data_IF_922746430498
#
_entry.id   IF_922746430498
#
_cell.length_a   1.000
_cell.length_b   1.000
_cell.length_c   1.000
_cell.angle_alpha   90.00
_cell.angle_beta   90.00
_cell.angle_gamma   90.00
#
_symmetry.space_group_name_H-M   'P 1'
#
loop_
_entity.id
_entity.type
_entity.pdbx_description
1 polymer ?
#
# COMPACT_ATOMS: atom_id res chain seq x y z
N UNK A 1 8.71 -5.79 12.48
CA UNK A 1 9.08 -6.67 13.00
C UNK A 1 10.15 -7.50 14.15
N UNK A 2 10.56 -6.36 14.90
CA UNK A 2 11.39 -7.15 16.16
C UNK A 2 10.38 -7.52 16.79
N UNK A 3 8.69 -7.22 17.30
CA UNK A 3 7.66 -7.96 17.45
C UNK A 3 7.99 -9.51 16.99
N UNK A 4 7.68 -9.20 15.82
CA UNK A 4 6.83 -10.82 14.75
C UNK A 4 8.35 -11.98 15.57
N UNK A 5 9.51 -11.55 15.04
CA UNK A 5 10.79 -12.28 15.43
C UNK A 5 10.96 -12.26 17.04
N UNK A 6 10.27 -11.44 17.67
CA UNK A 6 10.28 -12.14 19.20
C UNK A 6 9.36 -13.15 19.77
N UNK A 7 7.92 -12.65 18.71
CA UNK A 7 6.89 -14.06 19.14
C UNK A 7 7.69 -15.64 17.89
N UNK A 8 8.63 -15.47 17.88
CA UNK A 8 8.97 -16.98 16.81
C UNK A 8 8.63 -16.76 15.49
N UNK A 9 8.45 -15.50 14.81
CA UNK A 9 7.34 -15.43 13.66
C UNK A 9 9.06 -15.34 12.58
N UNK A 10 9.35 -14.58 11.58
CA UNK A 10 10.13 -14.49 10.51
C UNK A 10 9.84 -12.71 10.20
N UNK A 11 10.75 -12.23 9.14
CA UNK A 11 11.05 -10.83 9.13
C UNK A 11 9.48 -10.50 8.06
N UNK A 12 9.58 -11.98 7.21
CA UNK A 12 8.39 -11.51 6.25
C UNK A 12 6.98 -11.73 6.58
N UNK A 13 6.78 -12.33 7.80
CA UNK A 13 5.40 -11.84 8.72
C UNK A 13 5.53 -10.80 9.10
N UNK A 14 6.34 -10.24 9.68
CA UNK A 14 6.33 -9.37 10.24
C UNK A 14 6.56 -7.86 9.30
N UNK A 15 6.59 -8.14 8.37
CA UNK A 15 6.56 -7.19 7.08
C UNK A 15 4.93 -7.11 6.37
N UNK A 16 4.63 -8.17 6.12
CA UNK A 16 3.50 -8.50 5.69
C UNK A 16 2.20 -8.69 6.32
N UNK A 17 2.40 -8.57 7.69
CA UNK A 17 0.82 -8.13 7.98
C UNK A 17 0.34 -6.79 7.92
N UNK A 18 1.23 -5.31 7.86
CA UNK A 18 1.52 -4.35 7.76
C UNK A 18 1.17 -4.01 6.39
N UNK A 19 1.63 -4.52 5.42
CA UNK A 19 1.83 -4.36 3.95
C UNK A 19 0.37 -4.72 3.57
N UNK A 20 0.44 -6.07 3.47
CA UNK A 20 -0.82 -6.76 2.50
C UNK A 20 -2.67 -6.31 3.27
N UNK A 21 -2.13 -6.20 4.61
CA UNK A 21 -3.23 -5.49 5.16
C UNK A 21 -3.85 -3.88 5.01
N UNK A 22 -3.13 -3.22 4.42
CA UNK A 22 -2.79 -1.90 3.91
C UNK A 22 -3.06 -1.80 2.70
N UNK A 23 -2.62 -2.98 2.00
CA UNK A 23 -3.07 -3.35 0.43
C UNK A 23 -4.16 -3.52 -0.07
N UNK A 24 -4.40 -4.69 0.72
CA UNK A 24 -5.64 -5.61 0.64
C UNK A 24 -7.15 -3.97 0.80
N UNK A 25 -6.79 -3.47 2.02
CA UNK A 25 -7.82 -2.09 2.41
C UNK A 25 -7.36 -1.00 1.04
N UNK A 26 -6.42 -1.34 0.31
CA UNK A 26 -6.06 0.16 -1.47
C UNK A 26 -6.64 -0.56 -2.14
N UNK A 27 -6.23 -1.75 -2.82
CA UNK A 27 -6.43 -2.62 -4.05
C UNK A 27 -8.06 -3.06 -4.00
N UNK A 28 -8.66 -3.44 -2.85
CA UNK A 28 -9.96 -3.62 -3.02
C UNK A 28 -11.16 -2.95 -2.26
N UNK A 29 -10.80 -1.56 -2.18
CA UNK A 29 -11.45 -0.37 -1.50
C UNK A 29 -12.50 -0.26 -2.19
N UNK A 30 -13.67 -0.57 -1.26
CA UNK A 30 -14.97 0.17 -1.85
C UNK A 30 -15.48 1.53 -1.03
N UNK A 31 -15.06 2.27 -0.56
CA UNK A 31 -14.76 3.65 -0.51
C UNK A 31 -13.22 4.45 -0.61
N UNK A 32 -12.60 4.27 -1.47
CA UNK A 32 -11.39 5.13 -1.88
C UNK A 32 -11.85 5.93 -2.67
N UNK A 33 -11.86 7.48 -2.36
CA UNK A 33 -11.75 9.11 -2.86
C UNK A 33 -10.46 8.96 -4.07
N UNK A 34 -9.80 8.37 -3.80
CA UNK A 34 -8.04 8.86 -5.23
C UNK A 34 -8.48 8.22 -5.91
N UNK A 35 -9.34 7.21 -5.60
CA UNK A 35 -9.51 5.84 -6.99
C UNK A 35 -10.75 5.52 -7.56
N UNK A 36 -11.31 5.23 -6.53
CA UNK A 36 -13.03 4.92 -7.02
C UNK A 36 -13.63 6.30 -7.06
N UNK A 37 -13.63 7.11 -6.35
CA UNK A 37 -14.15 8.56 -6.42
C UNK A 37 -13.52 9.37 -7.45
N UNK A 38 -12.82 9.69 -7.69
CA UNK A 38 -12.24 10.04 -9.24
C UNK A 38 -12.99 9.43 -9.98
N UNK A 39 -12.05 8.20 -10.44
CA UNK A 39 -12.97 7.21 -11.42
C UNK A 39 -14.50 7.43 -12.02
N UNK A 40 -15.71 7.43 -10.82
CA UNK A 40 -17.20 7.63 -10.70
C UNK A 40 -17.27 9.04 -11.08
N UNK A 41 -16.25 10.34 -10.32
CA UNK A 41 -16.57 11.44 -11.11
C UNK A 41 -16.21 11.88 -12.65
N UNK A 42 -15.45 11.18 -12.68
CA UNK A 42 -15.17 10.84 -14.47
C UNK A 42 -16.38 10.33 -15.36
N UNK A 43 -16.63 9.25 -15.27
CA UNK A 43 -17.91 8.57 -15.13
C UNK A 43 -19.41 8.78 -15.17
N UNK A 44 -19.60 10.13 -14.29
CA UNK A 44 -20.77 10.94 -13.90
C UNK A 44 -21.70 9.72 -12.88
N UNK A 45 -20.88 9.20 -12.72
CA UNK A 45 -21.98 7.93 -11.78
C UNK A 45 -21.89 8.57 -10.32
N UNK A 46 -22.90 8.45 -9.93
CA UNK A 46 -23.12 8.71 -8.37
C UNK A 46 -21.87 7.84 -7.43
N UNK A 47 -21.51 8.95 -6.33
CA UNK A 47 -19.93 8.48 -5.27
C UNK A 47 -20.23 6.96 -4.67
N UNK A 48 -19.78 6.64 -4.64
CA UNK A 48 -19.52 4.94 -3.74
C UNK A 48 -20.44 4.12 -4.23
N UNK A 49 -21.23 4.49 -5.42
CA UNK A 49 -22.27 3.54 -5.66
C UNK A 49 -21.84 1.94 -6.57
N UNK A 50 -22.28 1.05 -6.38
CA UNK A 50 -22.08 -0.71 -6.72
C UNK A 50 -21.20 -0.66 -5.19
N UNK A 51 -20.87 -0.09 -3.98
CA UNK A 51 -20.49 -0.65 -2.94
C UNK A 51 -20.77 -1.49 -2.33
N UNK A 52 -21.91 -2.41 -2.54
CA UNK A 52 -22.45 -3.66 -2.14
C UNK A 52 -21.42 -4.79 -2.86
N UNK A 53 -21.34 -4.81 -3.96
CA UNK A 53 -20.25 -5.49 -4.63
C UNK A 53 -18.71 -5.36 -4.54
N UNK A 54 -18.17 -4.11 -4.19
CA UNK A 54 -17.06 -4.32 -3.78
C UNK A 54 -16.62 -4.32 -1.90
N UNK A 55 -17.49 -3.89 -1.23
CA UNK A 55 -17.86 -4.99 -0.09
C UNK A 55 -17.65 -6.06 0.26
N UNK A 56 -18.23 -7.03 -0.58
CA UNK A 56 -18.49 -8.74 -0.95
C UNK A 56 -16.54 -9.11 -0.80
N UNK A 57 -16.22 -8.03 -2.36
CA UNK A 57 -14.85 -8.78 -2.55
C UNK A 57 -13.20 -8.38 -1.65
N UNK A 58 -13.90 -6.82 -1.12
CA UNK A 58 -13.34 -6.70 -0.14
C UNK A 58 -13.03 -7.63 0.58
N UNK A 59 -14.27 -8.09 1.41
CA UNK A 59 -14.47 -8.90 2.82
C UNK A 59 -13.69 -10.24 2.16
N UNK A 60 -13.89 -10.83 0.74
CA UNK A 60 -13.30 -12.23 0.45
C UNK A 60 -11.33 -11.56 0.09
N UNK A 61 -11.01 -10.65 -0.62
CA UNK A 61 -9.94 -10.90 -0.56
C UNK A 61 -8.98 -10.75 1.27
N UNK A 62 -9.62 -9.77 1.94
CA UNK A 62 -9.66 -9.90 3.50
C UNK A 62 -9.19 -10.97 3.96
N UNK A 63 -10.09 -11.90 3.82
CA UNK A 63 -10.41 -13.21 4.56
C UNK A 63 -8.81 -14.48 4.16
N UNK A 64 -8.67 -14.31 2.39
CA UNK A 64 -7.69 -14.75 1.80
C UNK A 64 -6.25 -14.61 2.45
N UNK A 65 -5.91 -12.94 2.56
CA UNK A 65 -5.04 -12.81 3.11
C UNK A 65 -4.39 -12.97 4.50
N UNK A 66 -5.80 -12.80 5.08
CA UNK A 66 -5.75 -13.34 6.79
C UNK A 66 -5.14 -15.07 6.84
N UNK A 67 -5.80 -15.14 5.64
CA UNK A 67 -5.44 -17.12 5.42
C UNK A 67 -4.28 -17.42 5.39
N UNK A 68 -3.96 -16.69 4.45
CA UNK A 68 -2.70 -16.73 3.80
C UNK A 68 -1.01 -16.47 4.79
N UNK A 69 -1.49 -15.39 5.02
CA UNK A 69 -0.45 -14.98 6.36
C UNK A 69 -0.40 -15.46 7.97
N UNK A 70 -1.74 -15.91 8.12
CA UNK A 70 -1.83 -17.44 9.22
C UNK A 70 -1.16 -18.60 8.69
N UNK A 71 -1.60 -18.86 8.07
CA UNK A 71 -0.44 -20.00 7.17
C UNK A 71 0.79 -20.12 7.22
N UNK A 72 1.24 -19.20 6.56
CA UNK A 72 2.57 -18.89 6.19
C UNK A 72 3.24 -18.71 7.26
N UNK A 73 2.78 -17.83 8.32
CA UNK A 73 3.48 -17.65 9.66
C UNK A 73 2.96 -19.07 10.57
N UNK A 74 2.09 -19.88 10.85
CA UNK A 74 2.37 -21.39 11.40
C UNK A 74 3.23 -21.94 11.03
N UNK A 75 3.63 -21.79 9.74
CA UNK A 75 4.31 -22.99 8.78
C UNK A 75 5.67 -22.55 9.30
N UNK A 76 5.84 -21.46 9.52
CA UNK A 76 7.46 -20.94 10.02
C UNK A 76 8.10 -20.93 11.10
N UNK A 77 6.64 -20.81 11.87
CA UNK A 77 6.71 -20.65 13.15
C UNK A 77 6.91 -22.06 13.74
N UNK A 78 6.40 -23.44 12.99
CA UNK A 78 6.89 -24.73 13.15
C UNK A 78 8.45 -25.32 12.96
N UNK A 79 8.51 -24.48 11.61
CA UNK A 79 10.06 -24.57 10.93
C UNK A 79 10.60 -23.68 10.43
N UNK A 80 11.47 -22.94 11.52
CA UNK A 80 12.22 -21.72 10.75
C UNK A 80 12.99 -21.65 9.68
N UNK A 81 13.50 -22.96 9.46
CA UNK A 81 14.25 -23.14 7.90
C UNK A 81 13.25 -22.80 7.15
N UNK A 82 12.02 -23.37 6.93
CA UNK A 82 11.05 -22.82 5.87
C UNK A 82 10.60 -21.31 5.80
N UNK A 83 11.73 -20.03 6.21
CA UNK A 83 11.28 -18.70 5.96
C UNK A 83 12.56 -18.37 5.20
N UNK A 84 11.57 -17.98 3.95
CA UNK A 84 12.18 -17.03 3.01
C UNK A 84 13.09 -15.75 3.52
N UNK A 85 13.04 -15.56 4.46
CA UNK A 85 14.28 -14.11 5.48
C UNK A 85 14.73 -14.93 6.34
N UNK A 86 15.19 -16.67 6.16
CA UNK A 86 15.64 -17.03 7.27
C UNK A 86 17.22 -16.53 8.07
N UNK A 87 18.43 -16.37 6.75
CA UNK A 87 19.62 -15.89 6.60
C UNK A 87 19.66 -14.35 7.62
N UNK A 88 19.08 -13.66 7.00
CA UNK A 88 18.75 -12.31 7.29
C UNK A 88 18.19 -12.54 8.62
N UNK A 89 17.09 -12.98 9.31
CA UNK A 89 16.78 -13.08 9.98
C UNK A 89 17.27 -13.86 11.37
N UNK A 90 18.70 -14.47 10.95
CA UNK A 90 19.40 -14.58 11.60
C UNK A 90 20.37 -13.60 12.02
N UNK A 91 20.83 -13.08 11.36
CA UNK A 91 21.36 -11.53 11.75
C UNK A 91 20.86 -10.64 12.47
N UNK A 92 19.56 -10.54 12.37
CA UNK A 92 18.73 -9.66 12.82
C UNK A 92 18.66 -9.63 14.59
N UNK A 93 17.91 -10.97 14.61
CA UNK A 93 18.02 -11.69 15.87
C UNK A 93 19.56 -11.26 16.76
N UNK A 94 20.08 -11.79 16.22
CA UNK A 94 21.56 -11.42 16.66
C UNK A 94 22.12 -9.78 17.04
N UNK A 95 21.41 -8.79 15.71
CA UNK A 95 21.71 -7.40 16.52
C UNK A 95 20.52 -6.95 17.24
N UNK A 96 19.52 -7.18 17.71
CA UNK A 96 18.43 -6.64 18.20
C UNK A 96 18.61 -7.51 19.48
N UNK A 97 19.61 -7.87 19.62
CA UNK A 97 20.05 -8.53 20.84
C UNK A 97 18.43 -9.65 21.72
N UNK A 98 17.69 -10.07 20.60
CA UNK A 98 16.37 -10.99 20.83
C UNK A 98 16.86 -12.26 21.90
N UNK A 99 17.94 -12.31 21.82
CA UNK A 99 18.17 -13.54 22.82
C UNK A 99 18.48 -13.09 24.46
N UNK A 100 18.30 -12.27 24.62
CA UNK A 100 18.12 -12.02 26.41
C UNK A 100 16.46 -11.56 26.33
N UNK A 101 16.27 -12.39 26.64
CA UNK A 101 14.72 -12.42 27.00
C UNK A 101 14.36 -11.77 28.57
N UNK A 102 15.00 -10.76 29.15
CA UNK A 102 14.36 -9.84 29.81
C UNK A 102 13.10 -9.14 29.29
N UNK A 103 11.94 -9.63 29.60
CA UNK A 103 10.35 -9.15 29.47
C UNK A 103 10.56 -8.19 30.02
N UNK A 104 10.52 -6.83 29.50
CA UNK A 104 10.43 -5.44 30.23
C UNK A 104 9.18 -5.43 30.78
N UNK A 105 9.32 -4.93 31.84
CA UNK A 105 8.31 -5.13 33.00
C UNK A 105 7.30 -3.71 31.89
N UNK A 106 6.09 -4.20 31.72
CA UNK A 106 5.18 -3.51 31.30
C UNK A 106 4.90 -1.77 32.15
N UNK A 107 5.16 -1.17 32.17
CA UNK A 107 4.80 0.36 32.32
C UNK A 107 3.77 1.21 32.10
N UNK A 108 3.18 1.96 33.26
CA UNK A 108 1.96 2.56 32.74
C UNK A 108 2.59 3.72 31.67
N UNK A 109 4.13 4.01 31.62
CA UNK A 109 4.45 4.75 30.26
C UNK A 109 4.27 4.26 28.93
N UNK A 110 4.63 2.81 29.31
CA UNK A 110 4.31 1.98 27.72
C UNK A 110 2.76 2.21 27.25
N UNK A 111 2.10 1.75 28.14
CA UNK A 111 0.20 2.24 28.12
C UNK A 111 0.13 3.55 27.59
N UNK A 112 0.66 4.58 28.06
CA UNK A 112 0.47 5.89 27.76
C UNK A 112 1.29 6.01 26.03
N UNK A 113 2.22 5.85 25.59
CA UNK A 113 2.85 5.72 24.39
C UNK A 113 1.88 5.21 23.30
N UNK A 114 1.25 3.95 23.62
CA UNK A 114 0.24 3.25 22.85
C UNK A 114 -0.93 3.94 23.09
N UNK A 115 -1.31 4.62 23.92
CA UNK A 115 -2.83 5.44 23.87
C UNK A 115 -2.61 6.39 22.81
N UNK A 116 -1.13 7.81 22.99
CA UNK A 116 -0.81 8.54 22.18
C UNK A 116 -1.07 7.82 20.82
N UNK A 117 -0.07 7.24 20.17
CA UNK A 117 -0.13 6.35 19.17
C UNK A 117 -1.23 6.26 18.49
N UNK A 118 -2.56 5.34 19.40
CA UNK A 118 -3.95 5.09 18.82
C UNK A 118 -4.73 6.20 18.75
N UNK A 119 -4.24 7.61 19.50
CA UNK A 119 -5.34 9.02 19.48
C UNK A 119 -4.64 9.57 18.08
N UNK A 120 -3.15 9.17 18.04
CA UNK A 120 -2.85 9.83 16.50
C UNK A 120 -3.21 9.47 15.59
N UNK A 121 -3.37 7.96 15.80
CA UNK A 121 -4.44 7.24 14.44
C UNK A 121 -6.12 7.51 14.20
N UNK A 122 -6.81 7.36 14.90
CA UNK A 122 -8.00 8.20 14.93
C UNK A 122 -7.54 9.66 14.77
N UNK A 123 -6.86 10.55 15.03
CA UNK A 123 -6.98 11.77 14.37
C UNK A 123 -6.20 11.86 12.77
N UNK A 124 -5.20 11.10 12.77
CA UNK A 124 -5.27 11.01 11.50
C UNK A 124 -6.35 10.65 10.39
N UNK A 125 -7.49 9.80 10.51
CA UNK A 125 -8.77 9.04 9.65
C UNK A 125 -9.29 10.42 9.99
N UNK A 126 -9.94 10.72 11.19
CA UNK A 126 -10.87 12.21 11.07
C UNK A 126 -9.83 13.52 10.53
N UNK A 127 -8.76 13.40 10.38
CA UNK A 127 -8.02 14.59 9.64
C UNK A 127 -8.00 14.29 7.97
N UNK A 128 -7.58 12.97 7.69
CA UNK A 128 -8.06 12.73 5.66
C UNK A 128 -9.19 12.74 6.06
N UNK A 129 -10.48 12.66 7.03
CA UNK A 129 -12.01 11.93 6.41
C UNK A 129 -12.51 13.66 6.43
N UNK A 130 -12.32 14.30 7.44
CA UNK A 130 -12.71 15.64 7.54
C UNK A 130 -12.41 16.75 7.18
N UNK A 131 -11.28 16.85 7.00
CA UNK A 131 -9.89 17.92 6.89
C UNK A 131 -9.36 17.99 5.22
N UNK A 132 -9.53 16.64 4.80
CA UNK A 132 -8.65 16.31 3.65
C UNK A 132 -7.48 16.61 3.46
N UNK A 133 -6.76 16.20 4.73
CA UNK A 133 -5.38 16.28 5.08
C UNK A 133 -5.04 15.49 3.98
N UNK A 134 -3.68 15.89 3.37
CA UNK A 134 -2.80 14.93 2.19
C UNK A 134 -1.07 14.89 2.64
N UNK A 135 -0.19 14.88 2.25
CA UNK A 135 1.33 14.59 2.83
C UNK A 135 1.59 15.77 3.85
N UNK A 136 1.71 16.71 3.85
CA UNK A 136 1.85 18.00 4.34
C UNK A 136 1.45 17.54 6.16
N UNK A 137 0.58 17.66 6.29
CA UNK A 137 -0.57 17.75 7.02
C UNK A 137 -0.32 15.77 8.03
N UNK A 138 -0.09 15.01 7.67
CA UNK A 138 0.42 13.73 7.58
C UNK A 138 1.71 13.32 8.30
N UNK A 139 2.28 14.22 7.47
CA UNK A 139 3.84 13.89 7.87
C UNK A 139 3.94 14.82 9.61
N UNK A 140 2.93 15.90 9.58
CA UNK A 140 3.50 16.87 10.81
C UNK A 140 2.62 16.38 11.84
N UNK A 141 1.61 15.45 11.31
CA UNK A 141 1.13 14.31 13.05
C UNK A 141 1.97 13.40 13.54
N UNK A 142 2.63 12.54 12.37
CA UNK A 142 3.71 11.42 12.85
C UNK A 142 5.07 12.22 13.53
N UNK A 143 5.45 13.51 12.35
CA UNK A 143 6.33 13.86 13.37
C UNK A 143 6.22 14.64 14.99
N UNK A 144 4.68 14.91 14.94
CA UNK A 144 4.37 15.21 16.75
C UNK A 144 4.09 14.25 17.11
N UNK A 145 3.33 13.12 16.99
CA UNK A 145 2.88 12.08 17.93
C UNK A 145 4.87 11.16 18.19
N UNK A 146 5.48 11.01 17.29
CA UNK A 146 6.88 10.66 17.77
C UNK A 146 7.68 11.29 18.90
N UNK A 147 7.66 13.52 18.86
CA UNK A 147 8.12 13.85 20.04
C UNK A 147 7.06 13.57 20.77
N UNK A 148 6.11 13.61 20.99
CA UNK A 148 5.21 13.63 21.88
C UNK A 148 5.87 12.55 22.87
N UNK A 149 5.98 10.89 22.03
CA UNK A 149 6.19 9.54 22.38
C UNK A 149 7.67 9.56 23.32
N UNK A 150 8.80 10.41 22.33
CA UNK A 150 9.75 10.76 22.77
C UNK A 150 9.74 11.56 24.20
N UNK A 151 9.29 12.28 24.72
CA UNK A 151 8.80 13.12 25.62
C UNK A 151 8.87 12.45 26.79
N UNK A 152 7.24 11.39 26.43
CA UNK A 152 6.90 10.59 27.30
C UNK A 152 7.56 9.51 27.90
N UNK A 153 8.40 8.87 27.13
CA UNK A 153 9.05 7.89 26.84
C UNK A 153 10.35 8.21 27.79
N UNK A 154 10.63 9.59 27.83
CA UNK A 154 11.76 10.13 28.49
C UNK A 154 12.94 9.42 28.00
N UNK A 155 13.27 10.08 26.76
CA UNK A 155 14.45 9.82 25.83
C UNK A 155 15.34 11.04 25.76
N UNK A 156 16.23 11.34 26.03
CA UNK A 156 17.05 12.37 26.17
C UNK A 156 17.03 12.83 24.33
N UNK A 157 17.31 14.40 24.26
CA UNK A 157 17.45 14.92 22.93
C UNK A 157 18.23 13.93 22.00
N UNK A 158 19.53 13.68 22.91
CA UNK A 158 20.69 12.28 22.24
C UNK A 158 19.72 11.30 21.12
N UNK A 159 19.45 10.67 21.87
CA UNK A 159 18.68 9.54 21.99
C UNK A 159 17.00 9.33 20.71
N UNK A 160 16.50 10.79 20.80
CA UNK A 160 15.18 11.28 20.36
C UNK A 160 16.18 11.73 18.68
N UNK A 161 17.23 12.47 18.95
CA UNK A 161 17.56 12.51 17.54
C UNK A 161 18.40 10.93 16.68
N UNK A 162 19.49 10.48 17.45
CA UNK A 162 19.69 9.44 16.78
C UNK A 162 18.71 8.46 16.86
N UNK A 163 17.64 8.10 17.32
CA UNK A 163 16.29 7.58 16.86
C UNK A 163 15.79 8.21 15.45
N UNK A 164 15.44 9.67 15.12
CA UNK A 164 15.15 10.30 14.34
C UNK A 164 16.13 10.13 12.77
N UNK A 165 17.50 9.86 13.47
CA UNK A 165 18.73 9.60 12.41
C UNK A 165 18.60 7.93 11.83
N UNK A 166 18.12 7.23 12.34
CA UNK A 166 18.20 5.96 11.85
C UNK A 166 17.01 5.54 11.01
N UNK A 167 15.86 6.05 11.61
CA UNK A 167 14.22 6.13 10.66
C UNK A 167 14.77 6.77 9.77
N UNK A 168 15.56 8.22 9.27
CA UNK A 168 16.47 8.87 8.07
C UNK A 168 16.76 7.72 7.28
N UNK A 169 17.71 7.02 7.74
CA UNK A 169 18.86 5.96 7.18
C UNK A 169 18.21 5.07 6.52
N UNK A 170 17.43 4.48 7.52
CA UNK A 170 16.32 2.64 7.04
C UNK A 170 15.41 3.77 5.58
N UNK A 171 15.04 4.90 5.25
CA UNK A 171 14.56 5.20 4.36
C UNK A 171 15.73 5.73 2.92
N UNK A 172 16.46 5.85 3.21
CA UNK A 172 17.55 6.64 1.63
C UNK A 172 17.40 5.35 1.00
N UNK A 173 17.56 4.12 1.03
CA UNK A 173 17.42 3.29 0.00
C UNK A 173 15.78 3.63 -0.88
N UNK A 174 14.88 3.21 -0.14
CA UNK A 174 13.67 3.46 -0.51
C UNK A 174 13.55 5.38 -1.23
N UNK A 175 13.62 5.98 -0.85
CA UNK A 175 13.84 7.43 -1.35
C UNK A 175 14.62 7.11 -2.93
N UNK A 176 15.72 6.65 -2.87
CA UNK A 176 16.70 6.65 -4.22
C UNK A 176 15.81 5.75 -5.45
N UNK A 177 15.24 4.03 -4.62
CA UNK A 177 14.57 3.47 -5.23
C UNK A 177 13.22 4.51 -6.38
N UNK A 178 12.37 5.15 -5.31
CA UNK A 178 11.12 6.12 -5.55
C UNK A 178 11.70 7.29 -6.91
N UNK A 179 12.45 7.75 -6.41
CA UNK A 179 13.46 8.75 -7.58
C UNK A 179 13.60 8.26 -9.16
N UNK A 180 13.97 6.93 -8.89
CA UNK A 180 14.13 6.38 -10.18
C UNK A 180 13.11 5.56 -11.01
N UNK A 181 12.03 5.27 -10.08
CA UNK A 181 10.54 4.86 -10.71
C UNK A 181 10.40 5.84 -11.14
N UNK A 182 10.37 7.33 -10.57
CA UNK A 182 9.48 8.69 -11.25
C UNK A 182 10.14 9.00 -12.03
N UNK A 183 11.12 8.80 -12.31
CA UNK A 183 12.18 9.30 -13.22
C UNK A 183 11.75 8.22 -15.26
N UNK A 184 11.67 7.02 -14.55
CA UNK A 184 10.98 6.36 -15.73
C UNK A 184 9.37 6.78 -16.23
N UNK A 185 8.35 6.99 -15.29
CA UNK A 185 7.51 7.85 -15.61
C UNK A 185 7.39 9.12 -16.04
N UNK A 186 8.42 10.46 -15.72
CA UNK A 186 9.02 11.10 -16.31
C UNK A 186 9.48 10.75 -18.09
N UNK A 187 10.32 10.11 -18.19
CA UNK A 187 10.67 10.08 -19.77
C UNK A 187 9.73 9.28 -20.32
N UNK A 188 8.07 8.20 -19.42
CA UNK A 188 7.66 7.78 -20.91
C UNK A 188 6.15 8.78 -21.12
N UNK A 189 6.19 9.95 -19.97
CA UNK A 189 5.24 11.01 -20.26
C UNK A 189 5.93 11.65 -21.44
N UNK A 190 6.90 12.45 -20.89
CA UNK A 190 7.31 13.58 -21.64
C UNK A 190 7.94 12.78 -23.41
N UNK A 191 8.16 11.54 -23.63
CA UNK A 191 8.29 10.45 -24.71
C UNK A 191 6.90 10.62 -25.52
N UNK A 192 5.58 10.98 -24.75
CA UNK A 192 4.08 10.48 -25.32
C UNK A 192 3.96 9.41 -25.37
N UNK A 193 4.81 8.34 -24.39
CA UNK A 193 4.97 6.53 -24.92
C UNK A 193 3.43 5.97 -24.40
N UNK A 194 2.73 6.89 -23.28
CA UNK A 194 1.85 6.62 -22.47
C UNK A 194 0.33 6.70 -23.22
N UNK A 195 0.45 7.61 -24.46
CA UNK A 195 -0.70 8.12 -25.27
C UNK A 195 -0.71 6.84 -26.11
N UNK A 196 0.16 6.81 -26.71
CA UNK A 196 0.09 5.80 -27.82
C UNK A 196 0.07 3.99 -27.41
N UNK A 197 0.38 4.11 -26.39
CA UNK A 197 0.27 2.80 -25.56
C UNK A 197 -1.69 2.63 -24.99
N UNK A 198 -2.12 3.74 -24.50
CA UNK A 198 -3.41 3.79 -24.41
C UNK A 198 -3.86 3.76 -25.48
N UNK A 199 -4.24 4.35 -26.72
CA UNK A 199 -4.10 4.37 -28.08
C UNK A 199 -4.25 2.69 -28.62
N UNK A 200 -3.29 2.08 -28.43
CA UNK A 200 -2.75 0.79 -29.00
C UNK A 200 -3.91 -0.30 -27.88
N UNK A 201 -4.40 0.17 -26.77
CA UNK A 201 -4.65 -0.83 -25.88
C UNK A 201 -6.48 -0.65 -25.87
N UNK A 202 -6.79 0.81 -26.32
CA UNK A 202 -7.87 1.00 -26.66
C UNK A 202 -8.52 0.31 -28.11
N UNK A 203 -7.75 0.41 -29.24
CA UNK A 203 -7.65 -0.15 -30.45
C UNK A 203 -8.14 -1.96 -30.34
N UNK A 204 -6.89 -2.31 -29.79
CA UNK A 204 -7.14 -3.93 -29.31
C UNK A 204 -8.57 -4.03 -28.81
N UNK A 205 -9.01 -3.35 -27.17
CA UNK A 205 -10.09 -3.95 -26.50
C UNK A 205 -11.03 -3.13 -27.02
N UNK A 206 -11.19 -2.61 -28.33
CA UNK A 206 -12.54 -1.96 -29.16
C UNK A 206 -13.03 -2.91 -30.27
N UNK A 207 -12.67 -4.16 -30.37
CA UNK A 207 -12.90 -5.53 -31.00
C UNK A 207 -13.44 -6.50 -30.45
N UNK A 208 -13.57 -6.70 -28.89
CA UNK A 208 -13.19 -7.58 -28.03
C UNK A 208 -15.18 -7.76 -27.93
N UNK A 209 -16.03 -8.34 -27.20
CA UNK A 209 -16.98 -8.73 -26.79
C UNK A 209 -16.99 -8.14 -25.50
N UNK A 210 -18.31 -7.59 -24.77
CA UNK A 210 -18.17 -6.42 -23.28
C UNK A 210 -17.10 -7.57 -22.13
N UNK A 211 -17.53 -9.29 -21.92
CA UNK A 211 -16.47 -9.83 -21.31
C UNK A 211 -15.51 -9.42 -21.46
N UNK A 212 -15.02 -9.79 -22.51
CA UNK A 212 -13.22 -10.09 -23.04
C UNK A 212 -12.92 -8.92 -22.59
N UNK A 213 -13.95 -7.50 -23.14
CA UNK A 213 -13.24 -6.22 -22.90
C UNK A 213 -12.73 -5.69 -21.60
N UNK A 214 -13.77 -6.55 -20.39
CA UNK A 214 -13.90 -5.94 -19.14
C UNK A 214 -12.74 -6.44 -18.72
N UNK A 215 -11.84 -7.88 -18.90
CA UNK A 215 -10.89 -8.76 -18.44
C UNK A 215 -9.66 -7.54 -19.69
N UNK A 216 -10.15 -7.42 -20.75
CA UNK A 216 -8.87 -6.34 -21.15
C UNK A 216 -8.24 -5.39 -20.66
N UNK A 217 -9.54 -4.47 -19.91
CA UNK A 217 -9.04 -3.11 -19.45
C UNK A 217 -8.77 -3.20 -18.43
N UNK A 218 -8.79 -4.96 -17.43
CA UNK A 218 -8.21 -4.97 -16.29
C UNK A 218 -6.67 -5.32 -16.51
N UNK A 219 -6.52 -5.89 -17.06
CA UNK A 219 -4.94 -6.32 -17.69
C UNK A 219 -4.70 -4.81 -18.02
N UNK A 220 -5.22 -4.53 -18.88
CA UNK A 220 -4.15 -2.68 -19.25
C UNK A 220 -4.09 -2.23 -18.12
N UNK A 221 -5.17 -1.72 -17.29
CA UNK A 221 -4.36 -0.92 -16.19
C UNK A 221 -3.69 -1.65 -15.47
N UNK A 222 -3.56 -3.15 -15.49
CA UNK A 222 -1.87 -3.73 -14.72
C UNK A 222 -1.04 -3.24 -15.38
N UNK A 223 -0.60 -3.55 -16.21
CA UNK A 223 0.26 -3.34 -17.38
C UNK A 223 0.74 -1.23 -16.93
N UNK A 224 -0.46 -0.46 -17.35
CA UNK A 224 0.06 0.67 -17.36
C UNK A 224 0.24 1.14 -15.92
N UNK A 225 -0.07 0.73 -14.63
CA UNK A 225 0.43 0.96 -13.51
C UNK A 225 1.23 0.59 -13.29
N UNK A 226 2.38 -0.15 -14.03
CA UNK A 226 4.08 -0.46 -13.98
C UNK A 226 4.47 1.14 -14.45
N UNK A 227 3.68 1.64 -15.49
CA UNK A 227 4.22 3.10 -15.77
C UNK A 227 3.89 3.98 -14.59
N UNK A 228 2.89 3.93 -14.00
CA UNK A 228 1.77 5.07 -13.22
C UNK A 228 1.69 4.33 -11.92
N UNK A 229 2.34 4.11 -10.98
CA UNK A 229 1.98 3.29 -9.76
C UNK A 229 1.41 4.57 -9.00
N UNK A 230 0.32 5.39 -9.48
CA UNK A 230 -0.47 6.09 -8.68
C UNK A 230 -2.25 6.45 -9.24
N UNK A 231 -2.61 5.45 -7.95
CA UNK A 231 -4.18 5.42 -8.03
C UNK A 231 -4.95 6.94 -8.73
N UNK A 232 -4.84 7.98 -7.81
CA UNK A 232 -5.46 9.16 -9.16
C UNK A 232 -5.26 9.43 -9.88
N UNK A 233 -3.67 9.71 -10.02
CA UNK A 233 -2.89 9.55 -11.07
C UNK A 233 -3.54 8.61 -12.70
N UNK A 234 -3.25 7.44 -12.77
CA UNK A 234 -3.66 6.21 -13.33
C UNK A 234 -5.31 6.92 -13.84
N UNK A 235 -5.76 7.03 -12.92
CA UNK A 235 -7.39 7.01 -12.71
C UNK A 235 -8.15 8.73 -13.77
N UNK A 236 -7.04 9.60 -13.81
CA UNK A 236 -7.02 11.16 -14.40
C UNK A 236 -6.39 10.37 -15.68
N UNK A 237 -5.83 10.14 -16.00
CA UNK A 237 -4.87 9.45 -16.95
C UNK A 237 -5.81 8.08 -18.41
N UNK A 238 -6.16 7.27 -17.25
CA UNK A 238 -7.13 6.08 -18.13
C UNK A 238 -8.32 6.59 -18.42
N UNK A 239 -9.51 6.62 -17.36
CA UNK A 239 -10.69 6.56 -17.53
C UNK A 239 -11.34 7.45 -18.96
N UNK A 240 -10.56 8.87 -18.54
CA UNK A 240 -11.51 9.77 -19.73
C UNK A 240 -11.24 8.91 -21.20
N UNK A 241 -10.53 7.93 -21.21
CA UNK A 241 -10.40 7.02 -22.27
C UNK A 241 -11.03 5.83 -22.13
N UNK A 242 -11.20 5.17 -21.04
CA UNK A 242 -11.91 3.55 -20.87
C UNK A 242 -13.36 3.84 -20.73
N UNK A 243 -13.83 5.06 -20.27
CA UNK A 243 -15.32 5.19 -19.38
C UNK A 243 -16.00 5.18 -21.08
N UNK A 244 -15.43 6.34 -21.91
CA UNK A 244 -16.36 5.78 -23.50
C UNK A 244 -16.12 4.98 -24.26
N UNK A 245 -15.07 4.14 -24.08
CA UNK A 245 -14.82 3.11 -24.39
C UNK A 245 -15.61 1.57 -24.30
N UNK A 246 -15.52 1.69 -22.88
CA UNK A 246 -16.87 0.64 -22.38
C UNK A 246 -17.99 1.08 -22.42
N UNK A 247 -18.53 2.23 -22.87
CA UNK A 247 -20.24 2.26 -22.85
C UNK A 247 -20.10 2.19 -25.16
N UNK A 248 -19.05 2.15 -25.84
CA UNK A 248 -19.48 1.63 -27.23
C UNK A 248 -19.30 0.34 -27.07
N UNK A 249 -18.19 -0.23 -26.49
CA UNK A 249 -18.77 -1.80 -26.06
C UNK A 249 -19.58 -2.53 -25.42
N UNK A 250 -20.29 -1.80 -24.95
CA UNK A 250 -21.68 -2.24 -24.12
C UNK A 250 -20.92 -3.02 -22.33
N UNK A 251 -20.06 -2.70 -22.38
CA UNK A 251 -19.45 -2.25 -21.03
C UNK A 251 -20.21 -1.48 -19.80
N UNK A 252 -20.80 -2.08 -19.01
CA UNK A 252 -21.15 -1.14 -17.49
C UNK A 252 -20.25 -0.36 -16.87
N UNK A 253 -19.92 1.15 -17.58
CA UNK A 253 -19.04 1.91 -16.57
C UNK A 253 -18.71 1.77 -15.53
N UNK A 254 -19.70 0.73 -14.13
CA UNK A 254 -19.08 0.34 -12.86
C UNK A 254 -17.97 -0.73 -13.25
N UNK A 255 -18.36 -1.58 -14.30
CA UNK A 255 -17.37 -2.92 -14.64
C UNK A 255 -16.11 -1.98 -14.78
N UNK A 256 -15.80 -0.80 -15.62
CA UNK A 256 -14.64 -0.86 -16.46
C UNK A 256 -13.94 0.14 -15.09
N UNK A 257 -14.47 0.69 -14.20
CA UNK A 257 -13.94 1.63 -13.09
C UNK A 257 -13.80 0.20 -11.96
N UNK A 258 -14.10 -1.14 -11.55
CA UNK A 258 -13.54 -2.26 -11.26
C UNK A 258 -12.78 -2.43 -11.69
N UNK A 259 -12.18 -2.77 -13.34
CA UNK A 259 -11.18 -3.11 -13.67
C UNK A 259 -10.02 -2.50 -13.56
N UNK A 260 -10.46 -0.65 -13.70
CA UNK A 260 -9.32 0.09 -13.21
C UNK A 260 -8.96 -0.10 -11.69
N UNK A 261 -10.00 -0.24 -10.77
CA UNK A 261 -9.08 -0.42 -9.38
C UNK A 261 -8.50 -1.39 -8.54
N UNK A 262 -9.36 -2.52 -9.49
CA UNK A 262 -8.28 -4.18 -9.09
C UNK A 262 -7.36 -4.04 -10.21
N UNK A 263 -6.94 -3.87 -11.37
CA UNK A 263 -5.84 -3.70 -12.02
C UNK A 263 -4.76 -3.02 -11.87
N UNK A 264 -5.13 -1.75 -11.00
CA UNK A 264 -3.93 -0.35 -10.40
C UNK A 264 -3.75 -0.77 -8.88
N UNK A 265 -4.89 -1.49 -7.91
CA UNK A 265 -5.02 -1.87 -6.92
C UNK A 265 -3.90 -2.78 -6.47
N UNK A 266 -3.99 -3.83 -7.24
CA UNK A 266 -4.09 -5.37 -7.33
C UNK A 266 -2.49 -5.98 -7.67
N UNK A 267 -1.87 -4.65 -8.56
CA UNK A 267 -0.46 -4.48 -9.43
C UNK A 267 0.62 -4.34 -8.03
N UNK A 268 -0.10 -3.04 -7.25
CA UNK A 268 0.95 -2.24 -6.69
C UNK A 268 1.97 -3.10 -5.80
N UNK A 269 1.12 -4.60 -5.07
CA UNK A 269 1.69 -5.41 -4.27
C UNK A 269 3.12 -5.59 -5.38
N UNK A 270 3.38 -5.90 -6.50
CA UNK A 270 4.12 -6.54 -7.30
C UNK A 270 5.25 -5.86 -8.17
N UNK A 271 4.61 -4.53 -8.28
CA UNK A 271 5.31 -3.82 -9.21
C UNK A 271 6.63 -3.45 -8.59
N UNK A 272 7.84 -2.95 -9.32
CA UNK A 272 8.85 -2.48 -8.49
C UNK A 272 8.85 -0.44 -8.44
N UNK A 273 8.13 -0.58 -8.91
CA UNK A 273 7.66 1.17 -9.43
C UNK A 273 6.33 1.13 -8.07
N UNK A 274 6.18 0.38 -7.71
CA UNK A 274 5.23 0.96 -6.09
C UNK A 274 5.79 1.35 -5.07
N UNK A 275 5.81 2.85 -4.94
CA UNK A 275 7.10 3.20 -3.62
C UNK A 275 6.42 2.29 -2.35
N UNK A 276 5.40 1.64 -2.03
CA UNK A 276 5.35 1.16 -0.93
C UNK A 276 5.80 -0.06 -0.88
N UNK A 277 5.59 -0.82 -2.14
CA UNK A 277 5.93 -2.58 -2.14
C UNK A 277 7.54 -1.94 -1.96
N UNK A 278 8.18 -1.32 -2.78
CA UNK A 278 9.88 -1.11 -2.50
C UNK A 278 10.20 -0.94 -1.15
N UNK A 279 9.53 -0.10 0.07
CA UNK A 279 9.84 0.41 0.92
C UNK A 279 9.38 -0.85 1.96
N UNK A 280 8.47 -1.66 1.73
CA UNK A 280 8.29 -2.73 2.63
C UNK A 280 9.24 -3.75 2.20
N UNK A 281 9.99 -4.24 0.99
CA UNK A 281 10.86 -5.08 0.39
C UNK A 281 12.14 -4.41 1.18
N UNK A 282 12.26 -3.01 1.35
CA UNK A 282 13.50 -2.81 1.64
C UNK A 282 13.58 -2.64 3.42
N UNK A 283 12.48 -2.59 4.07
CA UNK A 283 12.44 -2.67 5.51
C UNK A 283 13.07 -4.37 5.96
N UNK A 284 12.44 -5.36 4.60
CA UNK A 284 12.10 -6.84 5.12
C UNK A 284 14.01 -6.97 4.93
N UNK A 285 14.65 -6.56 3.92
CA UNK A 285 16.32 -6.14 3.56
C UNK A 285 16.69 -7.24 2.64
#
# INVERSE_FOLDING_TARGET
>A
IPLALSLGYDTAVGVSIPFLGAWVGFGSAFMNPFTVGISQGIAQLPLYSGMGYRVLVWGICTAVVIAFVTWYGERVRKNPKKSITYDIDQQKRKSLHLNVLEKPKFTWRHLLIMFIFAAGMVWLVAGVALYHWYIIEISGLFLGVGLVCAVVGKLSLNQTTDAVIDGARSMVSVSIMLALARAIVVIAADGRILDTVLYGIAQCIGHMNPLMAAEGMFWAHSFINFFVASGSGQAVLTMPVMIPLADIIGVNPQIAILAYQFGEGWTNAIIPTAPVTMAAIGMAG
#
